data_IF_540889882245
#
_entry.id   IF_540889882245
#
_cell.length_a   1.000
_cell.length_b   1.000
_cell.length_c   1.000
_cell.angle_alpha   90.00
_cell.angle_beta   90.00
_cell.angle_gamma   90.00
#
_symmetry.space_group_name_H-M   'P 1'
#
loop_
_entity.id
_entity.type
_entity.pdbx_description
1 polymer ?
#
# COMPACT_ATOMS: atom_id res chain seq x y z
N UNK A 1 -4.72 -24.23 -13.23
CA UNK A 1 -2.94 -25.12 -13.42
C UNK A 1 -2.11 -23.40 -12.70
N UNK A 2 -1.46 -22.68 -13.36
CA UNK A 2 -0.86 -21.49 -12.77
C UNK A 2 -1.05 -20.49 -11.27
N UNK A 3 -2.78 -20.36 -11.54
CA UNK A 3 -3.55 -19.85 -10.24
C UNK A 3 -3.20 -20.31 -8.98
N UNK A 4 -3.45 -21.94 -9.07
CA UNK A 4 -3.33 -22.85 -7.76
C UNK A 4 -2.27 -22.66 -7.28
N UNK A 5 -1.16 -23.37 -8.11
CA UNK A 5 0.73 -22.41 -7.90
C UNK A 5 0.69 -21.54 -7.49
N UNK A 6 0.05 -20.05 -7.73
CA UNK A 6 0.40 -18.75 -6.86
C UNK A 6 -0.54 -18.50 -5.56
N UNK A 7 -1.04 -19.38 -5.68
CA UNK A 7 -2.19 -19.14 -3.85
C UNK A 7 -1.41 -20.16 -3.03
N UNK A 8 -0.47 -21.38 -3.52
CA UNK A 8 0.06 -22.03 -2.68
C UNK A 8 1.34 -21.39 -1.88
N UNK A 9 1.75 -20.72 -2.59
CA UNK A 9 2.91 -19.51 -2.03
C UNK A 9 1.98 -18.39 -1.51
N UNK A 10 0.83 -17.86 -1.04
CA UNK A 10 0.17 -16.87 -0.16
C UNK A 10 0.38 -17.19 1.07
N UNK A 11 0.93 -16.80 1.94
CA UNK A 11 0.88 -17.08 3.40
C UNK A 11 0.09 -16.12 3.64
N UNK A 12 -1.20 -16.73 4.42
CA UNK A 12 -2.30 -15.69 5.38
C UNK A 12 -1.90 -15.54 6.67
N UNK A 13 -1.25 -14.04 7.12
CA UNK A 13 -1.19 -13.20 7.99
C UNK A 13 -1.61 -12.17 8.54
N UNK A 14 -2.00 -11.84 10.08
CA UNK A 14 -2.21 -10.67 9.78
C UNK A 14 -1.48 -9.60 9.48
N UNK A 15 -2.13 -8.44 9.36
CA UNK A 15 -0.99 -7.08 8.86
C UNK A 15 0.02 -6.69 10.04
N UNK A 16 -0.30 -6.80 11.28
CA UNK A 16 0.66 -6.50 12.09
C UNK A 16 2.11 -7.40 12.45
N UNK A 17 1.83 -8.83 12.10
CA UNK A 17 3.30 -9.71 12.02
C UNK A 17 3.82 -9.95 10.73
N UNK A 18 3.05 -9.22 9.82
CA UNK A 18 3.76 -8.96 8.14
C UNK A 18 5.23 -7.53 8.72
N UNK A 19 3.87 -6.34 9.37
CA UNK A 19 4.68 -4.97 9.61
C UNK A 19 6.42 -5.48 10.90
N UNK A 20 5.45 -6.40 11.23
CA UNK A 20 6.91 -6.49 12.73
C UNK A 20 8.21 -7.45 11.75
N UNK A 21 7.65 -8.13 10.75
CA UNK A 21 9.22 -8.44 10.02
C UNK A 21 9.39 -7.91 8.93
N UNK A 22 9.35 -6.79 8.65
CA UNK A 22 9.87 -5.93 8.00
C UNK A 22 11.17 -5.27 8.48
N UNK A 23 11.49 -5.58 9.79
CA UNK A 23 12.92 -4.96 10.18
C UNK A 23 13.76 -6.24 9.52
N UNK A 24 13.81 -7.55 9.10
CA UNK A 24 14.28 -9.14 9.03
C UNK A 24 14.17 -8.89 6.85
N UNK A 25 13.06 -9.11 6.26
CA UNK A 25 12.80 -8.75 5.29
C UNK A 25 12.34 -7.08 4.50
N UNK A 26 13.74 -6.94 3.49
CA UNK A 26 13.38 -6.39 2.65
C UNK A 26 11.94 -6.42 1.77
N UNK A 27 10.75 -5.08 2.20
CA UNK A 27 9.99 -4.46 1.45
C UNK A 27 10.33 -3.21 0.08
N UNK A 28 9.12 -3.37 -0.94
CA UNK A 28 9.14 -2.19 -2.01
C UNK A 28 9.05 -1.09 -1.01
N UNK A 29 8.29 -0.65 -0.03
CA UNK A 29 8.41 0.33 0.29
C UNK A 29 9.46 0.69 1.17
N UNK A 30 10.20 -0.06 1.66
CA UNK A 30 11.68 0.07 2.56
C UNK A 30 12.38 0.35 1.33
N UNK A 31 12.60 -0.56 0.24
CA UNK A 31 13.17 0.34 -1.50
C UNK A 31 13.15 1.51 -1.76
N UNK A 32 11.56 1.64 -1.61
CA UNK A 32 11.14 2.71 -2.12
C UNK A 32 12.08 4.38 -1.86
N UNK A 33 11.77 3.99 0.11
CA UNK A 33 12.66 4.53 1.11
C UNK A 33 14.29 4.97 0.11
N UNK A 34 14.56 3.59 0.10
CA UNK A 34 16.50 3.71 0.22
C UNK A 34 16.42 4.59 -1.38
N UNK A 35 15.78 4.38 -2.50
CA UNK A 35 15.85 5.04 -3.68
C UNK A 35 15.25 6.52 -3.83
N UNK A 36 14.34 7.16 -2.76
CA UNK A 36 14.44 8.06 -1.97
C UNK A 36 15.79 8.94 -1.65
N UNK A 37 16.36 8.64 -0.68
CA UNK A 37 16.98 8.90 0.09
C UNK A 37 17.60 7.55 0.18
N UNK A 38 19.02 7.21 0.57
CA UNK A 38 19.86 6.37 1.15
C UNK A 38 20.30 6.42 2.20
N UNK A 39 20.37 7.70 2.73
CA UNK A 39 21.10 8.39 4.24
C UNK A 39 19.98 8.14 5.41
N UNK A 40 18.89 8.67 4.40
CA UNK A 40 17.44 8.93 5.55
C UNK A 40 17.18 7.73 6.13
N UNK A 41 17.01 6.47 4.97
CA UNK A 41 16.69 5.07 4.90
C UNK A 41 17.74 4.35 5.96
N UNK A 42 18.88 4.99 6.06
CA UNK A 42 19.72 4.40 7.32
C UNK A 42 19.69 4.63 8.47
N UNK A 43 19.45 5.93 8.24
CA UNK A 43 18.77 6.54 9.91
C UNK A 43 17.61 5.95 10.53
N UNK A 44 17.00 5.87 9.48
CA UNK A 44 15.73 4.86 10.08
C UNK A 44 15.75 3.05 10.56
N UNK A 45 16.43 2.68 9.61
CA UNK A 45 16.85 1.14 10.28
C UNK A 45 17.94 1.24 11.14
N UNK A 46 18.93 2.52 11.89
CA UNK A 46 19.55 2.64 12.97
C UNK A 46 18.39 3.44 13.82
N UNK A 47 16.81 3.29 13.87
CA UNK A 47 16.43 3.91 14.83
C UNK A 47 16.62 5.25 15.43
N UNK A 48 17.77 6.08 14.70
CA UNK A 48 17.76 7.86 14.45
C UNK A 48 17.02 8.44 14.41
N UNK A 49 16.06 8.16 13.85
CA UNK A 49 14.65 9.16 13.18
C UNK A 49 13.58 8.36 13.71
N UNK A 50 12.37 9.33 14.68
CA UNK A 50 11.33 8.62 15.09
C UNK A 50 9.94 8.34 13.89
N UNK A 51 9.51 7.54 13.68
CA UNK A 51 8.14 7.21 12.88
C UNK A 51 7.39 8.08 12.91
N UNK A 52 6.48 8.86 12.23
CA UNK A 52 5.45 10.20 12.50
C UNK A 52 4.76 8.99 11.79
N UNK A 53 3.75 8.57 12.72
CA UNK A 53 2.31 7.65 12.52
C UNK A 53 1.23 8.89 12.34
N UNK A 54 1.16 8.96 11.14
CA UNK A 54 0.59 10.37 10.31
C UNK A 54 -1.57 9.28 10.12
N UNK A 55 -1.75 10.40 10.63
CA UNK A 55 -3.36 9.83 10.66
C UNK A 55 -3.72 9.70 8.85
N UNK A 56 -3.42 10.07 8.06
CA UNK A 56 -2.96 10.36 6.86
C UNK A 56 -3.49 8.82 5.90
N UNK A 57 -3.23 7.40 6.68
CA UNK A 57 -2.98 6.49 6.31
C UNK A 57 -4.64 5.72 7.04
N UNK A 58 -5.23 6.04 7.95
CA UNK A 58 -6.13 5.64 8.55
C UNK A 58 -7.31 5.43 7.56
N UNK A 59 -7.61 6.20 6.93
CA UNK A 59 -8.56 6.34 5.96
C UNK A 59 -8.31 5.10 4.74
N UNK A 60 -7.09 5.12 4.52
CA UNK A 60 -6.71 4.12 3.29
C UNK A 60 -6.62 2.75 3.55
N UNK A 61 -5.98 2.30 5.02
CA UNK A 61 -6.34 1.54 5.60
C UNK A 61 -7.65 0.72 5.33
N UNK A 62 -8.79 1.65 6.46
CA UNK A 62 -10.25 1.73 6.26
C UNK A 62 -10.99 1.53 4.77
N UNK A 63 -10.48 1.83 4.29
CA UNK A 63 -10.76 1.52 2.55
C UNK A 63 -10.06 0.33 1.88
N UNK A 64 -9.13 0.23 1.78
CA UNK A 64 -8.43 -1.22 2.00
C UNK A 64 -8.74 -2.46 2.58
N UNK A 65 -9.11 -2.36 3.83
CA UNK A 65 -9.75 -3.66 4.24
C UNK A 65 -11.05 -3.64 3.95
N UNK A 66 -12.10 -3.10 3.91
CA UNK A 66 -13.94 -2.46 3.36
C UNK A 66 -13.54 -3.49 1.64
N UNK A 67 -12.76 -2.37 0.83
CA UNK A 67 -12.91 -2.96 -0.49
C UNK A 67 -12.22 -4.45 -0.81
N UNK A 68 -11.33 -4.87 -0.18
CA UNK A 68 -10.25 -5.97 -0.56
C UNK A 68 -10.84 -7.02 0.29
N UNK A 69 -11.16 -6.65 1.52
CA UNK A 69 -11.31 -7.68 2.05
C UNK A 69 -12.93 -8.24 2.81
N UNK A 70 -13.77 -7.04 2.66
CA UNK A 70 -15.28 -7.26 3.06
C UNK A 70 -15.49 -6.31 4.50
N UNK A 71 -16.95 -6.43 4.20
CA UNK A 71 -17.42 -5.67 5.39
C UNK A 71 -17.47 -5.92 7.01
N UNK A 72 -17.11 -7.60 7.09
CA UNK A 72 -17.14 -8.35 7.97
C UNK A 72 -15.92 -8.29 8.66
N UNK A 73 -14.64 -8.18 8.26
CA UNK A 73 -13.17 -7.91 8.66
C UNK A 73 -13.20 -6.00 8.58
N UNK A 74 -13.95 -5.60 7.63
CA UNK A 74 -14.03 -3.78 8.35
C UNK A 74 -14.13 -3.78 9.41
N UNK A 75 -15.60 -4.37 10.10
CA UNK A 75 -16.53 -4.07 11.26
C UNK A 75 -15.51 -5.14 12.21
N UNK A 76 -14.27 -5.90 11.77
CA UNK A 76 -13.61 -6.53 13.06
C UNK A 76 -12.41 -5.65 13.09
N UNK A 77 -11.82 -5.12 12.49
CA UNK A 77 -10.70 -3.89 12.68
C UNK A 77 -10.90 -2.43 13.02
N UNK A 78 -11.40 -2.21 12.64
CA UNK A 78 -12.19 -0.67 13.32
C UNK A 78 -13.21 -0.48 13.90
N UNK A 79 -13.11 0.57 15.15
CA UNK A 79 -14.60 0.85 15.72
C UNK A 79 -14.84 2.05 14.86
N UNK A 80 -16.23 1.94 15.02
CA UNK A 80 -16.66 3.45 13.62
C UNK A 80 -17.81 4.22 14.64
N UNK A 81 -17.67 5.36 14.44
CA UNK A 81 -18.85 6.30 15.52
C UNK A 81 -18.47 6.54 16.09
N UNK A 82 -19.01 7.06 17.35
CA UNK A 82 -18.70 7.81 18.30
C UNK A 82 -19.58 7.07 19.75
N UNK A 83 -19.54 7.68 21.02
CA UNK A 83 -20.30 7.86 22.22
C UNK A 83 -22.06 8.53 21.86
N UNK A 84 -22.82 7.66 22.59
CA UNK A 84 -24.31 9.08 22.50
C UNK A 84 -23.95 9.98 23.34
N UNK A 85 -24.26 10.99 23.24
CA UNK A 85 -25.10 12.02 23.98
C UNK A 85 -26.58 11.91 24.65
N UNK A 86 -26.28 11.73 25.87
CA UNK A 86 -27.66 11.42 26.35
C UNK A 86 -28.77 12.12 26.86
N UNK A 87 -28.10 13.35 26.09
CA UNK A 87 -29.59 14.65 26.06
C UNK A 87 -29.86 14.53 25.11
N UNK A 88 -29.32 14.13 23.62
CA UNK A 88 -29.92 13.82 22.39
C UNK A 88 -30.43 12.66 21.40
N UNK A 89 -29.66 11.81 22.17
CA UNK A 89 -29.54 10.39 21.54
C UNK A 89 -28.95 10.25 20.43
N UNK A 90 -28.26 11.52 20.07
CA UNK A 90 -26.76 11.67 18.92
C UNK A 90 -25.82 10.96 18.65
N UNK A 91 -24.67 10.47 18.52
CA UNK A 91 -23.36 10.21 18.30
C UNK A 91 -22.29 12.01 19.24
N UNK A 92 -22.01 12.02 20.30
CA UNK A 92 -20.88 13.33 19.89
C UNK A 92 -19.83 13.61 18.63
N UNK A 93 -19.49 14.22 18.18
CA UNK A 93 -18.74 14.82 17.51
C UNK A 93 -17.29 14.59 17.50
N UNK A 94 -16.76 14.05 16.56
CA UNK A 94 -15.27 13.86 16.62
C UNK A 94 -14.22 14.62 16.89
N UNK A 95 -14.35 16.30 17.33
CA UNK A 95 -13.37 17.13 18.33
C UNK A 95 -14.39 17.64 19.21
N UNK A 96 -14.95 16.14 19.95
CA UNK A 96 -15.07 16.75 21.75
C UNK A 96 -14.33 15.87 22.42
N UNK A 97 -13.95 16.24 23.48
CA UNK A 97 -13.67 15.41 24.98
C UNK A 97 -14.21 13.96 25.02
N UNK A 98 -15.22 13.87 25.20
CA UNK A 98 -16.17 12.65 25.04
C UNK A 98 -15.57 11.62 23.48
N UNK A 99 -15.80 12.21 22.71
CA UNK A 99 -15.39 11.38 21.79
C UNK A 99 -13.55 10.85 21.96
N UNK A 100 -13.16 11.76 22.13
CA UNK A 100 -11.22 12.10 22.41
C UNK A 100 -11.60 10.28 23.52
N UNK A 101 -12.27 10.51 24.65
CA UNK A 101 -11.82 9.74 25.73
C UNK A 101 -13.00 8.35 25.50
N UNK A 102 -13.48 8.13 24.67
CA UNK A 102 -14.41 7.16 24.29
C UNK A 102 -13.18 6.41 23.02
N UNK A 103 -12.57 6.72 22.33
CA UNK A 103 -11.43 6.29 21.39
C UNK A 103 -10.75 5.66 22.00
N UNK A 104 -10.08 6.44 22.83
CA UNK A 104 -8.89 6.04 23.80
C UNK A 104 -9.55 4.52 24.78
N UNK A 105 -10.26 4.65 24.66
CA UNK A 105 -11.16 2.83 25.45
C UNK A 105 -11.06 2.14 24.55
N UNK A 106 -11.06 2.33 23.07
CA UNK A 106 -11.09 1.15 22.21
C UNK A 106 -9.89 0.82 21.82
N UNK A 107 -9.87 -0.83 21.43
CA UNK A 107 -8.87 -1.44 21.25
C UNK A 107 -8.35 -1.38 20.15
N UNK A 108 -9.28 -0.81 19.53
CA UNK A 108 -9.10 -0.62 17.81
C UNK A 108 -9.05 0.84 17.40
N UNK A 109 -8.18 0.61 15.74
CA UNK A 109 -8.24 2.20 14.73
C UNK A 109 -9.71 2.87 15.33
N UNK A 110 -9.60 4.15 15.60
CA UNK A 110 -11.27 4.58 15.57
C UNK A 110 -11.37 5.38 14.03
N UNK A 111 -12.75 5.63 13.81
CA UNK A 111 -13.41 6.12 12.38
C UNK A 111 -14.06 7.12 13.24
N UNK A 112 -14.36 8.34 12.81
CA UNK A 112 -15.25 9.43 12.57
C UNK A 112 -16.44 8.57 12.10
N UNK A 113 -17.64 9.23 12.15
CA UNK A 113 -18.65 9.10 11.20
C UNK A 113 -18.63 9.44 9.98
N UNK A 114 -17.93 10.55 9.80
CA UNK A 114 -17.45 11.43 8.38
C UNK A 114 -16.26 10.28 7.38
N UNK A 115 -15.44 10.05 8.38
CA UNK A 115 -14.34 9.24 7.67
C UNK A 115 -15.40 7.54 7.54
N UNK A 116 -15.64 7.29 7.97
CA UNK A 116 -16.49 6.22 8.05
C UNK A 116 -17.33 6.15 6.56
N UNK A 117 -18.18 7.25 6.30
CA UNK A 117 -18.95 7.78 5.36
C UNK A 117 -18.36 7.98 4.19
N UNK A 118 -16.82 8.73 4.68
CA UNK A 118 -15.99 8.83 3.12
C UNK A 118 -15.58 7.23 2.44
N UNK A 119 -14.53 6.77 3.60
CA UNK A 119 -15.13 4.73 3.11
C UNK A 119 -16.14 4.11 2.34
N UNK A 120 -16.74 4.28 2.79
CA UNK A 120 -18.22 3.60 1.71
C UNK A 120 -18.51 3.97 0.86
N UNK A 121 -18.16 5.44 0.83
CA UNK A 121 -17.92 6.51 -0.41
C UNK A 121 -17.01 5.55 -1.70
N UNK A 122 -15.72 5.61 -1.17
CA UNK A 122 -14.57 5.03 -1.73
C UNK A 122 -15.26 3.17 -2.18
N UNK A 123 -15.57 2.73 -1.51
CA UNK A 123 -16.01 1.20 -2.16
C UNK A 123 -17.09 1.30 -2.83
N UNK A 124 -18.34 2.41 -3.07
CA UNK A 124 -19.19 2.34 -3.64
C UNK A 124 -18.47 2.73 -5.23
N UNK A 125 -17.43 4.09 -5.16
CA UNK A 125 -16.90 4.25 -6.25
C UNK A 125 -16.48 3.16 -7.25
N UNK A 126 -14.99 2.12 -6.44
CA UNK A 126 -14.63 1.02 -6.92
C UNK A 126 -15.74 0.06 -7.32
N UNK A 127 -16.97 -0.36 -6.62
CA UNK A 127 -17.83 -1.26 -6.91
C UNK A 127 -18.51 -0.86 -7.81
N UNK A 128 -19.13 0.74 -8.34
CA UNK A 128 -19.58 0.92 -9.23
C UNK A 128 -18.61 0.78 -10.60
N UNK A 129 -17.77 1.15 -10.56
CA UNK A 129 -16.57 0.45 -11.65
C UNK A 129 -16.60 -0.68 -12.46
N UNK A 130 -17.04 -0.88 -13.53
CA UNK A 130 -16.86 -2.11 -14.03
C UNK A 130 -15.46 -3.08 -13.91
N UNK A 131 -14.28 -2.30 -14.64
CA UNK A 131 -13.45 -3.02 -14.81
C UNK A 131 -12.50 -3.19 -13.28
N UNK A 132 -13.29 -2.50 -12.23
CA UNK A 132 -12.33 -2.24 -11.58
C UNK A 132 -13.03 -3.57 -10.56
N UNK A 133 -14.17 -3.59 -10.19
CA UNK A 133 -15.14 -4.91 -9.87
C UNK A 133 -14.29 -6.03 -10.51
N UNK A 134 -14.27 -6.19 -12.03
CA UNK A 134 -14.32 -7.30 -12.51
C UNK A 134 -12.44 -7.91 -11.99
N UNK A 135 -11.41 -6.41 -12.13
CA UNK A 135 -10.47 -6.97 -11.51
C UNK A 135 -10.31 -7.61 -9.76
N UNK A 136 -11.22 -7.67 -9.18
CA UNK A 136 -10.98 -7.26 -7.81
C UNK A 136 -12.52 -8.43 -7.48
N UNK A 137 -12.67 -9.20 -8.18
CA UNK A 137 -13.54 -10.26 -8.04
C UNK A 137 -12.84 -11.57 -8.40
N UNK A 138 -13.19 -13.06 -7.74
CA UNK A 138 -12.94 -14.17 -7.47
C UNK A 138 -11.00 -14.55 -7.24
N UNK A 139 -10.69 -13.36 -6.47
CA UNK A 139 -9.29 -13.37 -6.13
C UNK A 139 -8.98 -13.44 -4.56
N UNK A 140 -7.77 -13.30 -4.35
CA UNK A 140 -7.14 -13.15 -3.27
C UNK A 140 -6.55 -12.13 -2.50
N UNK A 141 -7.31 -11.37 -1.49
CA UNK A 141 -6.74 -10.10 -0.58
C UNK A 141 -5.54 -10.64 0.19
N UNK A 142 -4.64 -9.54 -0.01
CA UNK A 142 -3.60 -9.00 1.21
C UNK A 142 -2.73 -10.43 1.32
N UNK A 143 -2.69 -10.79 0.16
CA UNK A 143 -1.57 -12.42 0.32
C UNK A 143 0.17 -11.96 0.63
N UNK A 144 0.58 -12.81 1.47
CA UNK A 144 1.95 -12.34 2.13
C UNK A 144 2.94 -13.11 1.33
N UNK A 145 4.30 -12.70 0.12
CA UNK A 145 5.07 -13.69 -0.45
C UNK A 145 6.34 -13.49 0.41
N UNK A 146 7.45 -14.23 0.47
CA UNK A 146 8.67 -14.26 1.44
C UNK A 146 9.22 -15.14 0.39
N UNK A 147 10.66 -14.33 -0.25
CA UNK A 147 12.10 -15.29 -1.23
C UNK A 147 13.16 -14.61 -0.76
N UNK A 148 14.04 -15.50 -1.12
CA UNK A 148 15.42 -14.62 -1.62
C UNK A 148 14.68 -14.37 -3.07
N UNK A 149 15.14 -12.88 -2.60
CA UNK A 149 15.62 -11.77 -4.14
C UNK A 149 16.66 -10.95 -4.04
N UNK A 150 17.68 -11.53 -5.23
CA UNK A 150 18.69 -10.81 -5.39
C UNK A 150 19.79 -10.41 -4.55
N UNK A 151 19.55 -11.74 -3.69
CA UNK A 151 20.63 -11.57 -2.65
C UNK A 151 19.95 -11.19 -1.03
N UNK A 152 18.67 -10.70 -1.14
CA UNK A 152 17.90 -10.22 -0.09
C UNK A 152 16.99 -11.35 0.49
N UNK A 153 16.24 -11.53 1.48
CA UNK A 153 15.11 -12.01 1.76
C UNK A 153 14.09 -10.98 1.56
N UNK A 154 13.25 -11.20 1.26
CA UNK A 154 11.85 -9.94 0.60
C UNK A 154 10.90 -10.55 1.10
N UNK A 155 9.91 -9.62 1.13
CA UNK A 155 8.17 -9.88 1.32
C UNK A 155 7.56 -8.45 0.71
N UNK A 156 6.55 -9.33 0.37
CA UNK A 156 5.64 -8.25 -0.25
C UNK A 156 3.94 -8.85 0.16
N UNK A 157 3.24 -8.01 0.89
CA UNK A 157 1.59 -8.06 1.11
C UNK A 157 0.85 -7.62 -0.39
N UNK A 158 0.72 -8.41 -0.69
CA UNK A 158 -0.15 -8.25 -2.07
C UNK A 158 -1.96 -7.89 -1.83
N UNK A 159 -2.23 -6.49 -2.14
CA UNK A 159 -3.54 -6.28 -2.04
C UNK A 159 -4.50 -7.23 -2.75
N UNK A 160 -4.41 -7.56 -3.59
CA UNK A 160 -5.21 -8.99 -4.31
C UNK A 160 -4.62 -9.17 -5.68
N UNK A 161 -4.95 -10.59 -5.54
CA UNK A 161 -4.39 -11.32 -7.01
C UNK A 161 -5.71 -12.32 -7.35
N UNK A 162 -5.97 -11.56 -8.49
CA UNK A 162 -7.01 -12.47 -9.75
C UNK A 162 -6.61 -13.77 -10.58
N UNK A 163 -7.20 -14.79 -10.46
CA UNK A 163 -7.24 -16.08 -10.90
C UNK A 163 -6.70 -15.37 -12.54
N UNK A 164 -7.63 -14.77 -13.11
CA UNK A 164 -7.49 -14.25 -14.44
C UNK A 164 -6.70 -13.14 -14.91
N UNK A 165 -6.46 -12.14 -13.91
CA UNK A 165 -6.42 -10.83 -14.38
C UNK A 165 -4.91 -10.13 -13.48
N UNK A 166 -4.30 -11.17 -12.81
CA UNK A 166 -2.89 -10.92 -12.15
C UNK A 166 -3.11 -9.84 -11.08
N UNK A 167 -1.94 -8.81 -10.41
CA UNK A 167 -1.46 -8.54 -9.61
C UNK A 167 -2.66 -7.32 -9.40
N UNK A 168 -3.49 -6.76 -8.29
CA UNK A 168 -4.00 -5.71 -8.28
C UNK A 168 -3.72 -5.59 -7.10
N UNK A 169 -3.50 -3.95 -7.08
CA UNK A 169 -2.68 -2.67 -6.21
C UNK A 169 -3.97 -2.01 -6.17
N UNK A 170 -4.21 -1.37 -5.10
CA UNK A 170 -5.31 -0.63 -4.97
C UNK A 170 -4.87 0.68 -4.19
N UNK A 171 -5.02 1.80 -4.53
CA UNK A 171 -4.65 3.26 -3.91
C UNK A 171 -5.82 4.21 -4.37
N UNK A 172 -5.96 4.77 -3.03
CA UNK A 172 -6.09 6.30 -2.70
C UNK A 172 -5.90 7.65 -3.30
N UNK A 173 -6.62 8.37 -3.69
CA UNK A 173 -5.63 9.65 -4.01
C UNK A 173 -6.21 10.77 -3.86
N UNK A 174 -5.91 12.29 -3.67
CA UNK A 174 -6.68 13.68 -3.43
C UNK A 174 -7.23 14.16 -5.01
N UNK A 175 -6.83 13.16 -6.51
CA UNK A 175 -6.69 14.10 -7.36
C UNK A 175 -6.36 12.63 -8.33
N UNK A 176 -7.37 12.18 -9.11
CA UNK A 176 -6.78 11.71 -10.30
C UNK A 176 -6.52 12.27 -11.89
N UNK A 177 -6.64 13.64 -12.12
CA UNK A 177 -5.82 14.06 -12.83
C UNK A 177 -4.48 14.08 -13.08
N UNK A 178 -4.22 14.31 -12.11
CA UNK A 178 -2.43 14.29 -11.60
C UNK A 178 -2.11 12.53 -11.34
N UNK A 179 -3.23 11.32 -11.69
CA UNK A 179 -2.28 10.38 -11.09
C UNK A 179 -1.17 9.48 -11.96
N UNK A 180 -1.54 9.94 -13.57
CA UNK A 180 -0.40 9.31 -14.46
C UNK A 180 1.07 9.91 -14.17
N UNK A 181 0.69 10.73 -13.55
CA UNK A 181 2.65 11.80 -12.60
C UNK A 181 2.71 10.91 -11.54
N UNK A 182 1.47 11.15 -10.43
CA UNK A 182 1.69 9.90 -9.31
C UNK A 182 2.30 8.66 -9.34
N UNK A 183 1.43 8.04 -10.15
CA UNK A 183 2.19 6.55 -10.43
C UNK A 183 3.72 6.09 -10.08
N UNK A 184 3.66 7.32 -11.32
CA UNK A 184 5.60 7.55 -11.46
C UNK A 184 6.43 7.93 -9.99
N UNK A 185 6.13 9.65 -9.51
CA UNK A 185 6.69 10.01 -8.95
C UNK A 185 6.59 9.21 -7.60
N UNK A 186 5.60 8.80 -6.88
CA UNK A 186 5.33 8.20 -5.93
C UNK A 186 5.59 6.59 -5.46
N UNK A 187 6.83 6.35 -7.04
CA UNK A 187 6.85 4.72 -6.88
C UNK A 187 6.13 3.42 -7.14
N UNK A 188 4.70 3.92 -7.20
CA UNK A 188 3.69 2.62 -7.23
C UNK A 188 4.41 1.94 -8.32
N UNK A 189 4.52 2.13 -9.91
CA UNK A 189 5.19 1.15 -10.93
C UNK A 189 6.19 0.05 -10.08
N UNK A 190 7.41 0.79 -9.51
CA UNK A 190 8.45 0.24 -8.93
C UNK A 190 7.89 -1.15 -7.98
N UNK A 191 6.43 -0.48 -7.16
CA UNK A 191 6.00 -1.52 -6.35
C UNK A 191 5.49 -3.01 -6.72
N UNK A 192 4.66 -2.09 -7.73
CA UNK A 192 4.04 -3.58 -8.59
C UNK A 192 5.29 -4.41 -9.44
N UNK A 193 6.60 -3.87 -9.61
CA UNK A 193 7.00 -4.58 -10.13
C UNK A 193 7.93 -5.75 -9.44
N UNK A 194 7.92 -4.70 -8.26
CA UNK A 194 8.66 -5.77 -6.79
C UNK A 194 7.47 -6.78 -6.90
N UNK A 195 6.54 -6.43 -6.42
CA UNK A 195 5.48 -7.34 -6.49
C UNK A 195 5.60 -8.80 -7.80
N UNK A 196 5.06 -8.21 -8.37
CA UNK A 196 5.25 -9.31 -9.38
C UNK A 196 6.53 -10.08 -9.63
N UNK A 197 7.64 -9.55 -9.47
CA UNK A 197 9.22 -10.39 -9.41
C UNK A 197 8.95 -11.34 -8.24
N UNK A 198 8.52 -10.84 -7.23
CA UNK A 198 8.38 -11.80 -5.80
C UNK A 198 7.56 -13.02 -6.30
N UNK A 199 6.49 -12.78 -6.59
CA UNK A 199 5.03 -13.57 -7.01
C UNK A 199 5.90 -14.65 -7.83
N UNK A 200 6.47 -14.20 -9.13
CA UNK A 200 7.27 -14.98 -10.12
C UNK A 200 8.39 -15.81 -9.84
N UNK A 201 8.92 -15.09 -8.37
CA UNK A 201 10.32 -16.17 -7.89
C UNK A 201 9.74 -17.47 -7.51
N UNK A 202 8.75 -17.09 -6.75
CA UNK A 202 7.91 -18.30 -5.76
C UNK A 202 7.16 -19.56 -6.75
N UNK A 203 6.60 -18.79 -7.46
CA UNK A 203 5.44 -19.45 -8.20
C UNK A 203 5.86 -20.13 -9.79
N UNK A 204 6.70 -19.50 -10.37
CA UNK A 204 7.20 -19.64 -11.82
C UNK A 204 6.39 -18.51 -12.48
N UNK A 205 5.40 -18.15 -12.37
CA UNK A 205 4.07 -17.44 -12.84
C UNK A 205 4.28 -15.95 -12.82
N UNK A 206 4.40 -15.54 -14.79
CA UNK A 206 4.55 -14.24 -14.60
C UNK A 206 3.02 -13.69 -14.94
N UNK A 207 2.48 -12.53 -14.17
CA UNK A 207 1.62 -11.90 -14.13
C UNK A 207 1.08 -10.73 -14.37
N UNK A 208 0.14 -10.43 -15.34
CA UNK A 208 -0.25 -9.03 -15.37
C UNK A 208 -0.16 -8.66 -14.19
N UNK A 209 -0.42 -7.27 -14.30
CA UNK A 209 -0.48 -5.88 -13.10
C UNK A 209 -1.31 -4.39 -13.52
N UNK A 210 -2.35 -4.46 -12.37
CA UNK A 210 -3.31 -3.76 -13.04
C UNK A 210 -3.33 -2.39 -10.98
N UNK A 211 -3.08 -1.19 -11.56
CA UNK A 211 -3.62 -0.13 -10.23
C UNK A 211 -4.83 0.13 -10.08
N UNK A 212 -5.97 -0.27 -9.16
CA UNK A 212 -6.75 0.54 -8.95
C UNK A 212 -7.01 1.69 -8.32
N UNK A 213 -7.36 3.08 -8.57
CA UNK A 213 -7.15 4.17 -8.16
C UNK A 213 -8.78 4.90 -7.46
N UNK A 214 -9.03 5.02 -6.55
CA UNK A 214 -10.39 5.88 -6.12
C UNK A 214 -9.97 7.20 -5.82
N UNK A 215 -10.36 8.19 -5.97
CA UNK A 215 -10.14 9.57 -5.78
C UNK A 215 -11.19 9.53 -4.14
N UNK A 216 -10.46 10.42 -3.24
CA UNK A 216 -10.94 11.16 -1.59
C UNK A 216 -12.02 12.22 -1.96
N UNK A 217 -12.41 12.91 -3.13
CA UNK A 217 -13.42 14.17 -3.48
C UNK A 217 -14.10 13.43 -4.39
N UNK A 218 -15.25 14.27 -3.94
CA UNK A 218 -16.05 14.17 -5.13
C UNK A 218 -15.85 14.54 -6.31
N UNK A 219 -16.84 14.02 -7.42
CA UNK A 219 -17.69 12.37 -7.32
C UNK A 219 -17.01 11.18 -7.43
N UNK A 220 -15.92 11.28 -6.26
CA UNK A 220 -15.19 9.82 -6.30
C UNK A 220 -14.91 8.71 -7.03
N UNK A 221 -14.16 9.67 -8.08
CA UNK A 221 -14.31 8.78 -9.26
C UNK A 221 -13.21 7.35 -9.07
N UNK A 222 -13.24 6.77 -9.48
CA UNK A 222 -12.52 5.25 -9.89
C UNK A 222 -11.66 5.56 -11.18
N UNK A 223 -10.47 5.01 -11.48
CA UNK A 223 -9.52 4.58 -12.17
C UNK A 223 -9.06 3.17 -12.35
N UNK A 224 -8.39 2.57 -13.68
CA UNK A 224 -7.86 1.33 -13.44
C UNK A 224 -6.56 1.93 -14.65
N UNK A 225 -5.24 1.14 -13.85
CA UNK A 225 -4.21 1.32 -14.91
C UNK A 225 -3.69 -0.04 -15.22
N UNK A 226 -3.34 -0.83 -16.41
CA UNK A 226 -3.29 -1.55 -16.71
C UNK A 226 -1.43 -1.13 -16.96
N UNK A 227 -0.16 -1.90 -16.25
CA UNK A 227 0.80 -1.79 -16.43
C UNK A 227 1.49 -2.41 -17.62
N UNK A 228 2.23 -1.85 -18.05
CA UNK A 228 2.18 -3.03 -19.50
C UNK A 228 3.83 -3.74 -19.27
N UNK A 229 3.81 -4.76 -19.68
CA UNK A 229 5.29 -5.99 -19.22
C UNK A 229 6.63 -4.91 -19.77
N UNK A 230 6.60 -3.87 -20.73
CA UNK A 230 7.91 -3.30 -20.79
C UNK A 230 8.00 -2.34 -19.66
N UNK A 231 7.44 -1.70 -19.02
CA UNK A 231 7.00 -0.38 -17.87
C UNK A 231 7.81 -1.40 -16.68
N UNK A 232 7.01 -2.62 -16.31
CA UNK A 232 7.47 -3.69 -15.22
C UNK A 232 8.36 -4.01 -15.46
N UNK A 233 9.09 -4.53 -16.70
CA UNK A 233 10.65 -4.61 -16.67
C UNK A 233 11.25 -3.62 -16.69
N UNK A 234 10.88 -2.29 -16.91
CA UNK A 234 12.26 -1.45 -16.39
C UNK A 234 11.93 -1.42 -15.18
N UNK A 235 11.04 -1.29 -14.73
CA UNK A 235 10.47 -0.78 -13.06
C UNK A 235 11.71 -1.97 -12.34
N UNK A 236 11.42 -3.35 -12.50
CA UNK A 236 11.87 -4.48 -12.13
C UNK A 236 13.48 -3.79 -12.23
N UNK A 237 14.05 -4.13 -13.24
CA UNK A 237 15.23 -3.40 -13.31
C UNK A 237 16.08 -2.53 -12.60
N UNK A 238 15.29 -1.35 -12.23
CA UNK A 238 15.60 0.10 -11.40
C UNK A 238 15.37 -0.91 -9.94
N UNK A 239 14.46 -1.72 -9.67
CA UNK A 239 14.22 -2.21 -8.27
C UNK A 239 16.05 -3.23 -8.05
N UNK A 240 16.05 -3.81 -8.79
CA UNK A 240 17.46 -4.51 -8.90
C UNK A 240 18.70 -3.86 -8.54
N UNK A 241 18.52 -2.97 -9.53
CA UNK A 241 19.79 -1.70 -9.72
C UNK A 241 20.19 -1.19 -7.91
N UNK A 242 18.76 -0.64 -7.82
CA UNK A 242 18.77 -0.15 -6.28
C UNK A 242 18.96 -1.28 -4.99
N UNK A 243 18.73 -2.40 -5.15
CA UNK A 243 19.27 -3.44 -4.47
C UNK A 243 20.79 -3.85 -4.25
N UNK A 244 21.11 -3.43 -5.52
CA UNK A 244 22.64 -3.55 -5.89
C UNK A 244 23.46 -2.52 -5.03
N UNK A 245 22.76 -1.30 -4.87
CA UNK A 245 23.19 -0.09 -4.60
C UNK A 245 23.32 -0.09 -3.19
N UNK A 246 21.90 -0.67 -2.73
CA UNK A 246 22.02 -1.24 -1.20
C UNK A 246 22.85 -1.78 -0.43
N UNK A 247 23.20 -2.71 -1.34
CA UNK A 247 24.58 -3.66 -0.93
C UNK A 247 25.77 -3.02 -0.40
N UNK A 248 26.12 -2.21 -1.71
CA UNK A 248 27.06 -1.15 -1.96
C UNK A 248 27.35 -0.59 -1.04
N UNK A 249 26.20 0.56 -0.57
CA UNK A 249 26.16 0.95 0.92
C UNK A 249 26.17 0.52 1.78
N UNK A 250 26.02 -0.89 2.57
CA UNK A 250 25.79 -1.61 3.77
C UNK A 250 27.38 -2.19 3.95
N UNK A 251 28.01 -2.16 2.37
CA UNK A 251 29.98 -2.89 2.23
C UNK A 251 30.48 -1.55 2.57
N UNK A 252 30.22 -0.52 1.99
CA UNK A 252 30.94 0.35 2.08
C UNK A 252 30.84 1.51 3.01
N UNK A 253 29.78 1.70 4.12
CA UNK A 253 29.62 2.50 4.79
C UNK A 253 29.26 3.80 4.21
N UNK A 254 29.27 3.86 2.89
CA UNK A 254 28.74 5.25 2.19
C UNK A 254 27.19 5.05 2.16
N UNK A 255 26.91 6.48 2.82
CA UNK A 255 25.45 6.68 2.87
C UNK A 255 25.08 8.12 2.03
N UNK A 256 24.23 8.14 1.61
CA UNK A 256 23.84 9.96 0.88
C UNK A 256 22.28 10.46 0.20
N UNK A 257 22.35 11.04 0.34
CA UNK A 257 20.84 12.47 -0.39
C UNK A 257 20.61 12.23 -1.84
N UNK A 258 21.40 11.73 -2.01
CA UNK A 258 20.97 12.52 -4.12
C UNK A 258 21.34 13.82 -4.46
N UNK A 259 21.37 14.33 -3.42
CA UNK A 259 21.46 16.28 -3.58
C UNK A 259 23.16 16.86 -3.19
N UNK A 260 23.92 16.02 -3.54
CA UNK A 260 25.10 16.34 -3.05
C UNK A 260 25.68 17.48 -4.29
N UNK A 261 24.90 17.15 -5.37
CA UNK A 261 25.32 18.24 -6.59
C UNK A 261 24.47 19.23 -6.92
N UNK A 262 24.94 20.03 -7.97
CA UNK A 262 24.25 21.11 -8.42
C UNK A 262 22.99 20.49 -9.20
N UNK A 263 21.65 21.42 -9.04
CA UNK A 263 20.40 21.31 -9.87
C UNK A 263 20.27 22.01 -10.58
N UNK A 264 20.58 22.18 -11.54
CA UNK A 264 19.90 23.96 -12.36
C UNK A 264 18.66 23.44 -13.15
N UNK A 265 17.78 23.92 -12.89
CA UNK A 265 17.04 24.22 -13.88
C UNK A 265 16.40 25.61 -14.81
N UNK A 266 16.82 25.16 -15.98
CA UNK A 266 17.19 26.46 -16.89
C UNK A 266 15.86 26.39 -18.04
N UNK A 267 14.63 25.86 -17.36
CA UNK A 267 13.50 26.03 -18.28
C UNK A 267 11.94 25.50 -17.83
N UNK A 268 11.30 25.90 -17.56
CA UNK A 268 9.61 25.10 -16.81
C UNK A 268 8.97 24.35 -18.03
#
# INVERSE_FOLDING_TARGET
MAFEQVLRHLIREPADVYHVKSNTFLTAHGLAEFRRCPLLYRKKELGLVPERDTTAYLIGRAAHTLILEGRQRYEHEFAVGGPLNPKTGKPFGSNTKAFAEWAERQSKPVLSDAQAALVEQLAAAVKGHALAIGLLTDGSAEGVVRCSYTQFQCQARIDWINPRSGIVDLKTTDDLDSFDFAIRALGYVHQVAFYRALVATVSGEVLPAHIVTVEKREPFRCGVWQLTPTVLEEASRHNEEAMHELRRCRSSGAWFTRFETLRVIDRL
#
